data_IF_206132737051
#
_entry.id   IF_206132737051
#
_cell.length_a   1.000
_cell.length_b   1.000
_cell.length_c   1.000
_cell.angle_alpha   90.00
_cell.angle_beta   90.00
_cell.angle_gamma   90.00
#
_symmetry.space_group_name_H-M   'P 1'
#
loop_
_entity.id
_entity.type
_entity.pdbx_description
1 polymer ?
#
# COMPACT_ATOMS: atom_id res chain seq x y z
N UNK A 1 -8.22 -18.27 -28.18
CA UNK A 1 -9.62 -18.89 -28.43
C UNK A 1 -9.45 -18.69 -30.06
N UNK A 2 -10.44 -19.91 -29.87
CA UNK A 2 -10.46 -20.46 -31.42
C UNK A 2 -11.84 -20.80 -31.76
N UNK A 3 -12.12 -20.15 -32.74
CA UNK A 3 -13.90 -21.06 -33.08
C UNK A 3 -13.61 -22.05 -33.60
N UNK A 4 -14.56 -23.34 -33.36
CA UNK A 4 -14.81 -24.63 -33.56
C UNK A 4 -15.46 -24.44 -34.80
N UNK A 5 -15.48 -25.63 -35.93
CA UNK A 5 -16.95 -26.02 -37.06
C UNK A 5 -18.18 -25.93 -36.75
N UNK A 6 -18.55 -25.99 -35.48
CA UNK A 6 -19.56 -26.30 -34.39
C UNK A 6 -20.33 -24.92 -34.15
N UNK A 7 -19.35 -23.86 -34.11
CA UNK A 7 -19.70 -22.70 -33.64
C UNK A 7 -19.46 -22.31 -32.01
N UNK A 8 -19.24 -23.05 -31.57
CA UNK A 8 -18.88 -23.42 -30.24
C UNK A 8 -16.76 -22.40 -30.29
N UNK A 9 -16.70 -22.46 -29.19
CA UNK A 9 -15.37 -21.26 -28.75
C UNK A 9 -14.34 -22.51 -27.98
N UNK A 10 -13.36 -22.96 -28.22
CA UNK A 10 -12.34 -23.54 -27.26
C UNK A 10 -11.70 -22.94 -26.87
N UNK A 11 -11.77 -22.88 -25.22
CA UNK A 11 -10.65 -21.35 -24.85
C UNK A 11 -9.54 -22.42 -23.60
N UNK A 12 -8.27 -22.31 -24.63
CA UNK A 12 -7.06 -23.32 -23.99
C UNK A 12 -6.70 -22.35 -22.75
N UNK A 13 -7.07 -22.43 -21.75
CA UNK A 13 -6.17 -22.10 -20.25
C UNK A 13 -5.13 -22.71 -20.66
N UNK A 14 -3.47 -22.12 -20.92
CA UNK A 14 -2.17 -22.49 -20.88
C UNK A 14 -1.97 -21.80 -19.11
N UNK A 15 -2.23 -23.01 -18.24
CA UNK A 15 -1.63 -22.70 -17.05
C UNK A 15 -0.15 -22.81 -17.11
N UNK A 16 0.56 -21.68 -17.04
CA UNK A 16 2.64 -21.92 -17.37
C UNK A 16 2.23 -21.87 -15.71
N UNK A 17 2.49 -23.10 -15.06
CA UNK A 17 3.02 -23.22 -13.51
C UNK A 17 3.86 -22.13 -13.46
N UNK A 18 3.89 -21.07 -12.35
CA UNK A 18 5.01 -20.02 -11.96
C UNK A 18 6.09 -20.77 -11.78
N UNK A 19 7.11 -21.11 -12.26
CA UNK A 19 8.54 -21.74 -11.93
C UNK A 19 9.51 -20.00 -10.99
N UNK A 20 8.79 -19.60 -9.90
CA UNK A 20 10.43 -19.11 -9.27
C UNK A 20 11.45 -19.81 -9.25
N UNK A 21 12.36 -19.57 -10.20
CA UNK A 21 13.60 -20.49 -10.14
C UNK A 21 14.79 -20.87 -11.53
N UNK A 22 13.17 -20.55 -13.05
CA UNK A 22 14.15 -21.27 -13.70
C UNK A 22 14.46 -19.81 -14.84
N UNK A 23 15.65 -18.96 -14.36
CA UNK A 23 16.16 -18.12 -15.02
C UNK A 23 17.27 -18.12 -15.90
N UNK A 24 17.59 -17.60 -16.77
CA UNK A 24 18.68 -17.46 -17.76
C UNK A 24 20.33 -17.81 -16.85
N UNK A 25 20.89 -18.57 -16.86
CA UNK A 25 22.16 -18.29 -16.63
C UNK A 25 22.95 -17.12 -16.35
N UNK A 26 22.90 -16.36 -17.63
CA UNK A 26 23.42 -14.92 -17.72
C UNK A 26 21.60 -13.73 -16.95
N UNK A 27 21.36 -14.07 -16.51
CA UNK A 27 20.22 -13.34 -16.10
C UNK A 27 20.75 -12.21 -14.91
N UNK A 28 20.93 -10.83 -15.52
CA UNK A 28 21.62 -9.71 -14.23
C UNK A 28 20.45 -9.55 -13.29
N UNK A 29 19.48 -10.04 -12.94
CA UNK A 29 18.28 -9.08 -12.40
C UNK A 29 18.49 -9.08 -10.78
N UNK A 30 18.30 -8.11 -10.09
CA UNK A 30 18.61 -8.61 -8.64
C UNK A 30 17.40 -8.89 -7.91
N UNK A 31 18.01 -9.75 -6.76
CA UNK A 31 17.31 -11.07 -5.94
C UNK A 31 16.82 -10.49 -4.96
N UNK A 32 15.47 -11.38 -4.46
CA UNK A 32 14.77 -10.84 -3.96
C UNK A 32 14.26 -12.67 -3.01
N UNK A 33 13.85 -12.27 -1.95
CA UNK A 33 13.71 -13.94 -1.23
C UNK A 33 12.80 -13.78 -0.39
N UNK A 34 12.28 -12.77 -0.36
CA UNK A 34 11.15 -12.44 0.48
C UNK A 34 10.23 -11.45 -0.17
N UNK A 35 9.03 -11.13 0.52
CA UNK A 35 8.13 -9.79 0.34
C UNK A 35 9.08 -8.76 1.07
N UNK A 36 9.47 -8.64 1.78
CA UNK A 36 10.19 -7.35 1.99
C UNK A 36 11.22 -7.09 1.19
N UNK A 37 12.07 -8.03 0.71
CA UNK A 37 13.03 -7.88 -0.30
C UNK A 37 12.87 -7.24 -1.45
N UNK A 38 11.27 -7.89 -1.70
CA UNK A 38 11.05 -7.52 -3.21
C UNK A 38 10.21 -5.92 -3.10
N UNK A 39 9.71 -5.33 -1.98
CA UNK A 39 8.95 -4.38 -1.45
C UNK A 39 10.06 -3.39 -1.30
N UNK A 40 11.36 -3.38 -1.00
CA UNK A 40 12.20 -2.95 -0.34
C UNK A 40 12.77 -2.46 -1.83
N UNK A 41 13.06 -3.25 -2.96
CA UNK A 41 13.70 -3.62 -3.82
C UNK A 41 13.09 -2.65 -4.90
N UNK A 42 11.25 -3.01 -4.95
CA UNK A 42 10.82 -1.60 -5.84
C UNK A 42 10.98 -0.72 -5.62
N UNK A 43 10.53 -0.48 -4.03
CA UNK A 43 10.28 1.07 -3.95
C UNK A 43 11.78 1.95 -4.12
N UNK A 44 13.01 1.20 -4.01
CA UNK A 44 14.43 1.88 -4.40
C UNK A 44 14.72 1.92 -5.88
N UNK A 45 13.68 1.32 -6.91
CA UNK A 45 14.06 1.62 -8.43
C UNK A 45 12.97 1.92 -8.79
N UNK A 46 11.89 2.73 -8.40
CA UNK A 46 10.46 3.41 -8.69
C UNK A 46 10.75 4.53 -10.26
N UNK A 47 12.07 4.55 -10.40
CA UNK A 47 12.55 5.75 -11.45
C UNK A 47 12.75 4.55 -12.69
N UNK A 48 12.78 3.52 -12.56
CA UNK A 48 12.93 2.44 -13.96
C UNK A 48 11.69 1.62 -14.00
N UNK A 49 11.33 1.88 -15.70
CA UNK A 49 10.14 1.60 -15.82
C UNK A 49 9.77 0.07 -15.63
N UNK A 50 10.66 -0.83 -15.80
CA UNK A 50 11.03 -2.50 -15.85
C UNK A 50 12.25 -2.59 -14.47
N UNK A 51 11.68 -3.35 -13.56
CA UNK A 51 13.42 -3.73 -13.04
C UNK A 51 13.44 -5.07 -13.10
N UNK A 52 14.37 -5.66 -13.33
CA UNK A 52 14.75 -7.21 -13.53
C UNK A 52 15.01 -7.74 -12.25
N UNK A 53 14.28 -8.59 -11.97
CA UNK A 53 14.43 -9.26 -10.55
C UNK A 53 14.47 -10.69 -10.84
N UNK A 54 14.97 -11.31 -10.08
CA UNK A 54 15.03 -12.89 -9.69
C UNK A 54 14.74 -13.10 -8.39
N UNK A 55 13.62 -14.26 -8.09
CA UNK A 55 12.72 -14.51 -6.54
C UNK A 55 13.68 -16.11 -6.44
N UNK A 56 14.25 -15.95 -5.10
CA UNK A 56 15.08 -16.97 -4.59
C UNK A 56 14.73 -18.20 -4.11
N UNK A 57 13.10 -17.56 -3.47
CA UNK A 57 12.63 -18.60 -2.63
C UNK A 57 11.28 -18.97 -3.39
N UNK A 58 11.04 -20.59 -3.29
CA UNK A 58 10.38 -20.65 -4.62
C UNK A 58 8.93 -21.34 -3.63
N UNK A 59 8.98 -21.18 -2.75
CA UNK A 59 7.47 -21.23 -1.80
C UNK A 59 6.61 -19.63 -2.08
N UNK A 60 7.40 -18.73 -2.43
CA UNK A 60 6.67 -17.50 -3.32
C UNK A 60 5.71 -17.56 -4.06
N UNK A 61 4.31 -17.25 -4.21
CA UNK A 61 3.85 -17.32 -5.17
C UNK A 61 3.68 -16.33 -6.18
N UNK A 62 3.22 -15.74 -7.73
CA UNK A 62 3.25 -14.52 -7.99
C UNK A 62 2.16 -13.87 -8.09
N UNK A 63 0.95 -14.45 -7.16
CA UNK A 63 -0.39 -13.82 -6.31
C UNK A 63 0.25 -12.91 -5.39
N UNK A 64 0.82 -13.62 -4.38
CA UNK A 64 1.24 -13.33 -3.34
C UNK A 64 2.21 -11.93 -3.21
N UNK A 65 3.35 -11.78 -4.39
CA UNK A 65 4.26 -11.56 -4.90
C UNK A 65 3.38 -10.16 -5.16
N UNK A 66 2.41 -10.68 -6.38
CA UNK A 66 1.97 -9.05 -6.55
C UNK A 66 1.05 -8.45 -5.83
N UNK A 67 0.93 -9.31 -4.98
CA UNK A 67 -0.48 -8.52 -3.63
C UNK A 67 0.39 -7.65 -3.02
N UNK A 68 2.03 -8.55 -2.76
CA UNK A 68 3.29 -7.28 -1.81
C UNK A 68 3.40 -6.20 -2.38
N UNK A 69 3.69 -6.28 -3.64
CA UNK A 69 3.75 -4.84 -4.73
C UNK A 69 2.95 -3.96 -4.73
N UNK A 70 1.57 -4.17 -4.31
CA UNK A 70 0.55 -3.39 -3.44
C UNK A 70 0.91 -2.31 -2.48
N UNK A 71 1.92 -2.50 -1.68
CA UNK A 71 2.56 -1.96 -0.66
C UNK A 71 3.47 -0.23 -1.70
N UNK A 72 3.85 -0.92 -2.38
CA UNK A 72 4.88 0.22 -2.96
C UNK A 72 3.59 1.26 -4.79
N UNK A 73 4.53 2.87 -4.42
CA UNK A 73 4.07 3.01 -5.33
C UNK A 73 2.69 4.77 -4.71
N UNK A 74 2.64 4.74 -3.95
CA UNK A 74 1.68 5.64 -3.14
C UNK A 74 0.66 5.94 -3.90
N UNK A 75 0.12 4.67 -4.78
CA UNK A 75 -1.46 5.20 -6.11
C UNK A 75 -0.93 5.94 -6.88
N UNK A 76 0.05 6.58 -7.22
CA UNK A 76 0.96 6.93 -8.52
C UNK A 76 1.68 6.20 -9.20
N UNK A 77 2.20 5.70 -8.97
CA UNK A 77 2.59 4.36 -9.79
C UNK A 77 2.34 2.68 -9.28
N UNK A 78 1.72 2.17 -10.27
CA UNK A 78 1.01 0.81 -10.39
C UNK A 78 2.58 -0.47 -10.27
N UNK A 79 3.17 -1.11 -9.16
CA UNK A 79 3.82 -1.99 -9.41
C UNK A 79 3.64 -3.60 -9.64
N UNK A 80 3.71 -4.09 -10.34
CA UNK A 80 3.18 -5.35 -10.95
C UNK A 80 4.32 -6.37 -11.44
N UNK A 81 4.79 -7.81 -10.76
CA UNK A 81 5.09 -8.38 -11.56
C UNK A 81 4.96 -8.96 -12.63
N UNK A 82 6.00 -9.07 -13.32
CA UNK A 82 5.70 -9.81 -15.04
C UNK A 82 5.10 -11.01 -14.89
N UNK A 83 5.02 -11.85 -16.10
CA UNK A 83 4.14 -12.93 -15.79
C UNK A 83 5.26 -14.16 -15.66
N UNK A 84 6.22 -13.89 -16.64
CA UNK A 84 7.07 -14.85 -16.30
C UNK A 84 8.22 -15.10 -15.26
N UNK A 85 7.76 -13.62 -13.65
CA UNK A 85 8.34 -13.44 -13.21
C UNK A 85 10.12 -12.80 -12.91
N UNK A 86 10.24 -12.23 -14.09
CA UNK A 86 11.67 -11.85 -14.19
C UNK A 86 11.76 -10.64 -14.44
N UNK A 87 10.43 -9.75 -14.15
CA UNK A 87 10.43 -8.39 -13.71
C UNK A 87 9.65 -7.87 -12.70
N UNK A 88 9.85 -6.86 -12.28
CA UNK A 88 8.41 -6.02 -11.71
C UNK A 88 8.55 -4.69 -13.09
N UNK A 89 7.29 -4.53 -13.10
CA UNK A 89 6.69 -3.60 -13.83
C UNK A 89 6.47 -2.18 -13.22
N UNK A 90 6.74 -1.14 -13.94
CA UNK A 90 6.52 0.40 -12.65
C UNK A 90 5.50 1.02 -13.78
N UNK A 91 4.23 1.49 -13.89
CA UNK A 91 3.33 1.88 -14.55
C UNK A 91 2.65 3.33 -14.03
N UNK A 92 2.87 4.66 -14.38
CA UNK A 92 2.15 5.57 -13.74
C UNK A 92 0.30 5.59 -13.95
N UNK A 93 0.00 6.26 -13.04
CA UNK A 93 -1.18 6.12 -12.79
C UNK A 93 -2.28 7.49 -13.41
N UNK A 94 -3.89 7.21 -13.64
CA UNK A 94 -3.62 9.05 -13.63
C UNK A 94 -3.67 9.27 -15.13
N UNK A 95 -2.96 8.88 -16.10
CA UNK A 95 -2.42 9.73 -17.12
C UNK A 95 -1.62 9.93 -16.85
N UNK A 96 -0.66 10.07 -15.92
CA UNK A 96 0.56 10.71 -16.24
C UNK A 96 1.64 10.37 -16.62
N UNK A 97 2.73 10.63 -16.80
CA UNK A 97 3.68 10.52 -17.52
C UNK A 97 4.59 10.04 -15.77
N UNK A 98 5.69 8.84 -16.34
CA UNK A 98 6.71 8.40 -15.32
C UNK A 98 7.24 9.30 -14.24
N UNK A 99 7.90 10.13 -15.11
CA UNK A 99 8.38 11.50 -14.10
C UNK A 99 7.61 12.16 -13.30
N UNK A 100 5.91 12.79 -13.77
CA UNK A 100 5.19 13.59 -13.24
C UNK A 100 4.81 12.70 -11.45
N UNK A 101 4.69 11.03 -12.38
CA UNK A 101 4.49 10.43 -11.45
C UNK A 101 5.64 10.62 -9.53
N UNK A 102 6.68 10.47 -10.27
CA UNK A 102 7.65 10.45 -9.43
C UNK A 102 7.76 11.72 -8.39
N UNK A 103 7.78 12.73 -9.55
CA UNK A 103 7.49 13.97 -8.91
C UNK A 103 6.45 14.21 -7.66
N UNK A 104 5.14 13.51 -7.92
CA UNK A 104 4.05 13.33 -6.52
C UNK A 104 4.43 12.79 -5.47
N UNK A 105 5.18 11.59 -5.90
CA UNK A 105 5.73 10.60 -4.36
C UNK A 105 6.75 11.75 -3.43
N UNK A 106 7.44 12.29 -4.19
CA UNK A 106 8.25 13.24 -4.05
C UNK A 106 7.36 14.35 -3.09
N UNK A 107 6.42 15.00 -3.68
CA UNK A 107 5.96 15.85 -3.03
C UNK A 107 5.14 15.36 -1.58
N UNK A 108 4.48 14.65 -1.75
CA UNK A 108 3.85 13.31 -0.61
C UNK A 108 5.09 13.28 0.37
N UNK A 109 6.06 12.49 0.23
CA UNK A 109 7.36 12.52 1.00
C UNK A 109 7.59 14.08 1.48
N UNK A 110 8.12 14.94 1.36
CA UNK A 110 8.26 16.30 1.82
C UNK A 110 6.96 16.90 2.46
N UNK A 111 6.16 16.63 2.28
CA UNK A 111 4.63 17.10 3.07
C UNK A 111 5.02 16.64 4.50
N UNK A 112 4.76 14.97 4.31
CA UNK A 112 5.12 14.09 5.36
C UNK A 112 5.52 14.46 6.52
N UNK A 113 7.28 14.87 5.83
CA UNK A 113 8.60 15.32 6.46
C UNK A 113 8.23 16.46 7.65
N UNK A 114 7.34 17.74 6.56
CA UNK A 114 6.82 19.16 6.97
C UNK A 114 5.70 18.57 8.36
N UNK A 115 5.14 17.53 8.38
CA UNK A 115 4.02 17.49 9.29
C UNK A 115 4.83 16.69 10.38
N UNK A 116 5.75 15.82 10.04
CA UNK A 116 6.51 15.18 11.16
C UNK A 116 7.30 16.33 12.05
N UNK A 117 7.72 17.28 10.91
CA UNK A 117 8.32 18.64 12.00
C UNK A 117 7.16 19.68 12.79
N UNK A 118 6.12 19.87 12.43
CA UNK A 118 5.42 20.39 13.20
C UNK A 118 5.17 19.42 14.54
N UNK A 119 4.73 18.21 14.62
CA UNK A 119 3.50 17.35 15.35
C UNK A 119 4.75 16.63 16.18
N UNK A 120 5.83 16.47 15.45
CA UNK A 120 7.27 15.83 16.67
C UNK A 120 8.34 16.55 17.11
N UNK A 121 8.06 16.07 18.46
CA UNK A 121 9.53 16.47 19.24
C UNK A 121 10.71 15.71 19.62
N UNK A 122 12.24 15.94 19.84
CA UNK A 122 12.94 14.98 20.11
C UNK A 122 12.75 14.10 21.17
N UNK A 123 11.94 14.97 22.23
CA UNK A 123 11.64 14.32 23.56
C UNK A 123 10.25 13.45 23.29
N UNK A 124 9.70 12.76 22.33
CA UNK A 124 8.76 12.07 21.98
C UNK A 124 9.33 10.73 22.51
N UNK A 125 8.81 9.89 22.70
CA UNK A 125 8.90 8.33 22.45
C UNK A 125 8.07 7.96 21.14
N UNK A 126 8.58 7.36 20.54
CA UNK A 126 7.91 6.41 19.47
C UNK A 126 6.50 6.08 19.64
N UNK A 127 5.87 5.69 20.00
CA UNK A 127 4.57 5.37 20.43
C UNK A 127 3.74 7.07 20.66
N UNK A 128 4.54 8.02 21.19
CA UNK A 128 4.16 9.23 21.34
C UNK A 128 4.25 10.24 20.08
N UNK A 129 5.07 9.55 19.19
CA UNK A 129 5.32 10.23 17.86
C UNK A 129 4.05 9.89 17.15
N UNK A 130 4.03 8.37 16.97
CA UNK A 130 2.95 7.77 16.15
C UNK A 130 1.38 8.47 16.82
N UNK A 131 0.89 8.37 17.94
CA UNK A 131 -0.02 8.92 18.37
C UNK A 131 -0.27 10.71 17.83
N UNK A 132 0.41 11.34 17.95
CA UNK A 132 0.53 12.71 17.46
C UNK A 132 0.48 13.04 15.88
N UNK A 133 0.74 11.85 15.23
CA UNK A 133 0.90 11.94 13.51
C UNK A 133 -0.24 11.60 13.65
N UNK A 134 -0.76 10.53 14.39
CA UNK A 134 -2.03 9.76 14.06
C UNK A 134 -3.57 10.99 14.02
N UNK A 135 -3.45 11.32 15.33
CA UNK A 135 -3.97 12.52 15.60
C UNK A 135 -4.52 13.43 15.02
N UNK A 136 -2.83 13.94 14.23
CA UNK A 136 -2.84 14.94 12.83
C UNK A 136 -3.96 14.77 11.88
N UNK A 137 -3.58 13.57 11.10
CA UNK A 137 -4.43 12.71 10.33
C UNK A 137 -6.11 13.31 10.69
N UNK A 138 -5.91 12.43 12.01
CA UNK A 138 -7.70 12.34 11.92
C UNK A 138 -8.62 13.63 11.93
N UNK A 139 -7.64 14.41 13.05
CA UNK A 139 -8.39 15.78 13.03
C UNK A 139 -8.65 16.53 12.13
N UNK A 140 -7.42 16.91 11.02
CA UNK A 140 -7.25 17.85 9.82
C UNK A 140 -7.65 17.52 8.84
N UNK A 141 -8.03 16.15 8.50
CA UNK A 141 -8.34 15.32 6.97
C UNK A 141 -9.81 15.02 7.22
N UNK A 142 -10.68 15.87 6.28
CA UNK A 142 -11.94 15.51 6.10
C UNK A 142 -12.11 14.31 4.93
N UNK A 143 -13.00 13.39 5.10
CA UNK A 143 -13.65 12.43 4.21
C UNK A 143 -14.29 13.14 2.97
N UNK A 144 -13.65 12.90 1.93
CA UNK A 144 -14.43 13.21 0.58
C UNK A 144 -15.81 12.52 0.55
N UNK A 145 -16.69 13.17 0.62
CA UNK A 145 -17.93 12.39 0.17
C UNK A 145 -18.78 12.38 -1.07
N UNK A 146 -18.39 13.55 -1.84
CA UNK A 146 -18.11 13.04 -3.49
C UNK A 146 -17.77 11.72 -3.96
N UNK A 147 -17.30 10.96 -3.09
CA UNK A 147 -17.46 9.36 -3.51
C UNK A 147 -18.65 8.98 -3.62
N UNK A 148 -19.27 9.42 -2.43
CA UNK A 148 -20.88 8.83 -2.62
C UNK A 148 -22.00 9.35 -3.56
N UNK A 149 -21.61 10.95 -3.59
CA UNK A 149 -23.06 11.66 -4.18
C UNK A 149 -22.50 11.63 -5.27
N UNK A 150 -21.47 12.26 -5.80
CA UNK A 150 -20.75 12.54 -7.50
C UNK A 150 -19.94 11.81 -7.50
N UNK A 151 -19.45 11.35 -8.00
CA UNK A 151 -18.18 10.25 -7.87
C UNK A 151 -17.26 10.54 -9.36
N UNK A 152 -17.95 11.26 -10.09
CA UNK A 152 -17.30 12.00 -11.28
C UNK A 152 -16.72 13.22 -11.05
N UNK A 153 -17.10 14.24 -10.42
CA UNK A 153 -16.06 15.78 -9.73
C UNK A 153 -15.33 15.14 -8.74
N UNK A 154 -14.96 13.94 -8.17
CA UNK A 154 -13.88 13.75 -6.78
C UNK A 154 -12.42 13.79 -7.96
N UNK A 155 -11.60 14.17 -7.25
CA UNK A 155 -9.74 14.37 -7.65
C UNK A 155 -9.73 13.01 -7.31
N UNK A 156 -8.72 12.68 -8.35
CA UNK A 156 -8.06 11.58 -8.21
C UNK A 156 -6.94 11.42 -6.88
N UNK A 157 -6.47 13.06 -6.25
CA UNK A 157 -6.06 13.31 -5.20
C UNK A 157 -6.65 12.55 -3.99
N UNK A 158 -7.35 12.69 -4.08
CA UNK A 158 -8.44 12.35 -2.86
C UNK A 158 -8.53 10.94 -2.81
N UNK A 159 -7.91 9.87 -3.27
CA UNK A 159 -7.77 8.57 -3.07
C UNK A 159 -6.26 8.14 -2.77
N UNK A 160 -5.29 9.38 -2.80
CA UNK A 160 -3.53 9.11 -2.10
C UNK A 160 -3.91 9.93 -1.01
N UNK A 161 -2.20 9.63 -0.60
CA UNK A 161 -1.82 10.52 0.43
C UNK A 161 -1.79 11.73 0.07
N UNK A 162 -1.38 12.12 -0.85
CA UNK A 162 -1.39 14.13 -1.79
C UNK A 162 -3.12 14.45 -1.32
N UNK A 163 -3.81 13.73 -1.52
CA UNK A 163 -4.95 14.56 -1.05
C UNK A 163 -5.16 14.99 0.59
N UNK A 164 -4.89 13.97 0.99
CA UNK A 164 -5.11 13.87 2.71
C UNK A 164 -4.04 14.88 3.36
N UNK A 165 -2.92 14.71 2.95
CA UNK A 165 -1.60 15.66 3.30
C UNK A 165 -0.76 17.53 2.33
N UNK A 166 -2.18 17.03 1.60
CA UNK A 166 -2.06 19.10 1.19
C UNK A 166 -3.00 19.42 1.16
N UNK A 167 -4.33 18.78 0.45
CA UNK A 167 -5.77 19.58 0.72
C UNK A 167 -6.71 18.73 1.91
N UNK A 168 -6.21 18.16 2.86
CA UNK A 168 -6.90 18.29 4.22
C UNK A 168 -8.21 17.69 3.28
N UNK A 169 -8.42 16.21 2.48
CA UNK A 169 -9.44 16.12 1.74
C UNK A 169 -9.15 14.52 1.01
N UNK A 170 -9.73 13.34 1.60
CA UNK A 170 -9.54 12.21 1.25
C UNK A 170 -10.26 11.07 1.53
N UNK A 171 -10.20 10.12 0.70
CA UNK A 171 -11.13 8.90 1.09
C UNK A 171 -10.32 7.58 1.82
N UNK A 172 -10.60 6.71 1.94
CA UNK A 172 -10.23 5.38 3.00
C UNK A 172 -8.65 5.41 1.96
N UNK A 173 -8.75 4.72 0.90
CA UNK A 173 -6.88 5.15 0.18
C UNK A 173 -6.46 6.05 0.58
N UNK A 174 -6.35 7.57 0.31
CA UNK A 174 -5.52 8.71 0.84
C UNK A 174 -5.26 8.73 2.94
N UNK A 175 -5.60 8.36 3.52
CA UNK A 175 -5.95 8.09 4.57
C UNK A 175 -4.78 7.23 4.75
N UNK A 176 -5.08 5.97 4.31
CA UNK A 176 -4.36 4.57 4.70
C UNK A 176 -2.79 5.11 3.79
N UNK A 177 -2.65 5.47 3.19
CA UNK A 177 -1.59 5.69 2.33
C UNK A 177 -1.03 7.55 2.80
N UNK A 178 -1.52 8.03 3.96
CA UNK A 178 -0.66 9.17 4.35
C UNK A 178 -0.58 9.08 5.72
N UNK A 179 -1.38 7.55 6.61
CA UNK A 179 -0.72 7.45 7.51
C UNK A 179 0.96 6.80 7.24
N UNK A 180 0.64 5.91 6.21
CA UNK A 180 1.61 4.84 5.90
C UNK A 180 3.13 6.08 5.44
N UNK A 181 2.81 7.23 4.52
CA UNK A 181 3.90 8.16 4.29
C UNK A 181 4.35 9.17 5.75
N UNK A 182 3.28 9.41 6.69
CA UNK A 182 3.97 9.45 8.39
C UNK A 182 4.37 9.03 8.95
N UNK A 183 4.20 7.80 8.75
CA UNK A 183 4.77 6.70 9.92
C UNK A 183 6.50 6.62 9.24
N UNK A 184 6.66 6.06 8.00
CA UNK A 184 7.63 6.18 6.80
C UNK A 184 8.53 7.08 7.97
N UNK A 185 8.47 8.58 7.71
CA UNK A 185 9.75 9.61 8.57
C UNK A 185 9.87 9.37 9.84
N UNK A 186 9.05 8.82 10.53
CA UNK A 186 9.54 8.19 11.83
C UNK A 186 9.79 6.78 12.37
N UNK A 187 10.18 6.10 11.35
CA UNK A 187 11.23 4.64 11.00
C UNK A 187 9.77 3.48 11.84
N UNK A 188 8.47 4.03 11.75
CA UNK A 188 7.25 3.19 11.97
C UNK A 188 7.10 2.48 11.10
N UNK A 189 7.43 0.86 10.64
CA UNK A 189 6.68 -0.21 9.47
C UNK A 189 5.25 0.22 9.70
N UNK A 190 4.83 0.76 8.64
CA UNK A 190 3.42 0.84 8.72
C UNK A 190 2.44 -0.16 6.84
N UNK A 191 1.75 -0.87 7.01
CA UNK A 191 1.17 -1.50 5.61
C UNK A 191 -0.04 -1.06 5.48
N UNK A 192 -0.43 -0.81 4.10
CA UNK A 192 -1.76 -0.68 3.91
C UNK A 192 -2.48 -2.24 3.76
N UNK A 193 -3.92 -2.28 4.62
CA UNK A 193 -4.78 -3.34 4.54
C UNK A 193 -5.86 -2.56 3.70
N UNK A 194 -6.00 -3.42 2.07
CA UNK A 194 -7.05 -3.80 1.70
C UNK A 194 -8.31 -4.78 1.97
N UNK A 195 -9.70 -4.54 2.51
CA UNK A 195 -10.93 -5.25 2.48
C UNK A 195 -12.17 -4.49 2.56
N UNK A 196 -13.03 -4.91 3.54
CA UNK A 196 -14.18 -4.57 3.51
C UNK A 196 -14.34 -3.78 4.91
N UNK A 197 -15.42 -2.77 5.00
CA UNK A 197 -15.92 -2.10 6.23
C UNK A 197 -17.13 -2.42 6.30
N UNK A 198 -18.08 -2.90 6.82
CA UNK A 198 -19.77 -3.19 6.72
C UNK A 198 -20.43 -3.40 5.17
N UNK A 199 -19.10 -4.30 4.79
CA UNK A 199 -19.81 -4.96 3.06
C UNK A 199 -19.14 -3.33 1.94
N UNK A 200 -18.54 -2.63 2.36
CA UNK A 200 -17.83 -1.61 1.63
C UNK A 200 -16.61 -1.60 1.31
N UNK A 201 -15.90 -1.72 0.32
CA UNK A 201 -14.73 -1.75 0.17
C UNK A 201 -13.84 -0.99 0.90
N UNK A 202 -12.49 -1.25 1.63
CA UNK A 202 -11.93 -0.03 2.46
C UNK A 202 -10.76 -0.24 2.78
N UNK A 203 -9.98 0.55 3.01
CA UNK A 203 -8.33 0.24 3.10
C UNK A 203 -8.03 1.24 4.44
N UNK A 204 -7.04 0.69 5.20
CA UNK A 204 -6.73 0.89 7.04
C UNK A 204 -5.24 0.84 6.78
N UNK A 205 -4.73 0.63 7.88
CA UNK A 205 -2.97 0.11 8.06
C UNK A 205 -3.08 -0.88 9.04
N UNK A 206 -2.00 -1.91 9.13
CA UNK A 206 -1.10 -2.66 10.04
C UNK A 206 0.21 -1.65 10.61
N UNK A 207 0.50 -1.52 11.65
CA UNK A 207 1.57 -0.92 11.95
C UNK A 207 2.33 -1.25 13.05
N UNK A 208 3.37 -2.33 12.94
CA UNK A 208 4.37 -2.49 13.67
C UNK A 208 4.51 -1.53 15.03
N UNK A 209 4.57 -1.72 15.95
CA UNK A 209 5.20 -0.76 17.18
C UNK A 209 4.83 -1.44 18.98
N UNK A 210 5.96 -1.40 19.24
CA UNK A 210 6.15 -2.43 20.71
C UNK A 210 6.64 -3.39 20.46
N UNK A 211 6.96 -4.35 19.37
CA UNK A 211 6.80 -5.24 19.13
C UNK A 211 5.91 -6.47 19.14
N UNK A 212 4.81 -5.13 18.17
CA UNK A 212 3.89 -6.22 17.96
C UNK A 212 3.29 -5.44 16.68
N UNK A 213 1.91 -5.90 15.53
CA UNK A 213 1.39 -5.65 14.63
C UNK A 213 0.10 -6.03 15.32
N UNK A 214 -0.11 -3.62 14.99
CA UNK A 214 -1.79 -3.64 15.63
C UNK A 214 -2.14 -2.69 14.23
N UNK A 215 -3.67 -3.20 14.21
CA UNK A 215 -4.30 -2.09 13.20
C UNK A 215 -4.66 -1.19 13.82
N UNK A 216 -4.82 0.13 12.65
CA UNK A 216 -5.31 1.80 12.57
C UNK A 216 -6.14 1.74 11.57
N UNK A 217 -7.13 2.72 12.10
CA UNK A 217 -7.99 2.77 10.80
C UNK A 217 -8.53 4.17 11.26
N UNK A 218 -7.56 5.60 10.80
CA UNK A 218 -7.61 6.69 10.70
C UNK A 218 -8.81 7.23 10.14
N UNK A 219 -9.54 6.54 9.24
CA UNK A 219 -10.82 7.20 8.49
C UNK A 219 -11.94 6.71 9.50
N UNK A 220 -11.93 5.62 9.85
CA UNK A 220 -13.16 5.68 10.82
C UNK A 220 -12.77 6.28 12.36
N UNK A 221 -11.98 6.88 12.78
CA UNK A 221 -11.27 7.67 13.70
C UNK A 221 -11.54 9.34 13.70
N UNK A 222 -11.51 9.79 12.43
CA UNK A 222 -11.71 10.75 11.74
C UNK A 222 -12.77 11.80 12.86
N UNK A 223 -12.02 13.04 13.50
CA UNK A 223 -12.79 13.83 14.50
C UNK A 223 -13.18 13.57 15.60
N UNK A 224 -12.64 12.48 16.23
CA UNK A 224 -12.45 11.76 17.53
C UNK A 224 -11.47 12.18 18.22
N UNK A 225 -10.44 12.83 18.08
CA UNK A 225 -9.27 12.92 19.16
C UNK A 225 -9.89 13.14 20.59
N UNK A 226 -10.78 13.85 20.89
CA UNK A 226 -11.33 14.77 22.11
C UNK A 226 -12.14 13.68 22.67
N UNK A 227 -12.68 12.44 21.74
CA UNK A 227 -13.55 11.36 22.35
C UNK A 227 -13.06 10.46 22.86
N UNK A 228 -11.68 9.82 22.38
CA UNK A 228 -10.50 8.56 21.73
C UNK A 228 -11.23 7.96 21.11
N UNK A 229 -10.10 7.31 20.41
CA UNK A 229 -9.77 6.29 18.87
C UNK A 229 -10.73 5.41 19.41
N UNK A 230 -11.30 4.68 18.02
CA UNK A 230 -11.89 3.25 18.69
C UNK A 230 -11.14 2.23 17.64
N UNK A 231 -10.31 3.05 16.03
CA UNK A 231 -9.40 1.67 15.60
C UNK A 231 -7.74 2.15 15.54
N UNK A 232 -7.72 2.73 16.45
CA UNK A 232 -5.83 2.96 16.83
C UNK A 232 -5.68 1.81 17.87
N UNK A 233 -4.68 1.41 17.19
CA UNK A 233 -3.78 0.50 17.65
C UNK A 233 -4.60 -1.03 18.32
N UNK A 234 -5.28 -1.46 17.34
CA UNK A 234 -6.48 -2.49 18.00
C UNK A 234 -6.31 -3.62 17.46
N UNK A 235 -6.30 -4.81 17.94
CA UNK A 235 -6.61 -6.10 17.38
C UNK A 235 -7.76 -6.74 16.47
N UNK A 236 -7.15 -7.82 15.66
CA UNK A 236 -7.94 -8.12 14.94
C UNK A 236 -9.83 -7.58 15.23
N UNK A 237 -9.69 -8.48 16.25
CA UNK A 237 -10.90 -8.93 17.21
C UNK A 237 -11.58 -7.94 17.54
N UNK A 238 -10.85 -6.59 17.75
CA UNK A 238 -11.47 -5.15 18.56
C UNK A 238 -11.74 -4.41 17.04
N UNK A 239 -11.17 -4.54 15.65
CA UNK A 239 -11.44 -3.97 14.63
C UNK A 239 -12.98 -4.28 14.35
N UNK A 240 -13.67 -3.81 14.22
CA UNK A 240 -15.52 -4.11 14.08
C UNK A 240 -15.93 -3.64 12.88
N UNK A 241 -16.50 -4.59 12.54
CA UNK A 241 -17.38 -4.27 10.95
C UNK A 241 -15.74 -4.34 9.96
N UNK A 242 -14.99 -4.80 9.80
CA UNK A 242 -13.96 -4.65 9.07
C UNK A 242 -13.83 -6.60 8.59
N UNK A 243 -13.72 -6.67 7.27
CA UNK A 243 -13.33 -8.07 7.13
C UNK A 243 -12.06 -8.21 6.19
N UNK A 244 -11.36 -8.93 5.81
CA UNK A 244 -9.61 -8.84 5.00
C UNK A 244 -9.84 -10.05 4.88
N UNK A 245 -8.37 -10.66 4.07
CA UNK A 245 -7.71 -11.60 4.37
C UNK A 245 -6.41 -12.08 4.84
N UNK A 246 -6.83 -12.50 6.41
CA UNK A 246 -6.07 -12.31 7.81
C UNK A 246 -4.77 -13.20 7.51
N UNK A 247 -5.18 -14.58 6.74
CA UNK A 247 -4.44 -15.77 5.99
C UNK A 247 -3.12 -14.88 5.41
N UNK A 248 -3.56 -13.98 4.52
CA UNK A 248 -2.71 -13.13 4.04
C UNK A 248 -1.42 -12.18 4.20
N UNK A 249 -2.24 -11.47 5.35
CA UNK A 249 -1.55 -10.47 6.37
C UNK A 249 -0.82 -11.09 6.68
N UNK A 250 -1.14 -12.11 7.22
CA UNK A 250 0.07 -13.23 8.73
C UNK A 250 1.22 -13.69 7.67
N UNK A 251 1.18 -13.99 6.55
CA UNK A 251 1.94 -14.44 5.38
C UNK A 251 3.16 -13.33 4.67
N UNK A 252 2.25 -12.06 4.17
CA UNK A 252 2.83 -10.75 4.78
C UNK A 252 4.24 -10.18 5.76
N UNK A 253 3.37 -9.86 6.75
CA UNK A 253 3.98 -9.85 8.02
C UNK A 253 5.02 -10.47 8.60
N UNK A 254 5.07 -11.85 8.04
CA UNK A 254 5.76 -12.90 8.72
C UNK A 254 6.79 -12.79 7.63
N UNK A 255 7.06 -12.26 6.96
CA UNK A 255 8.18 -12.10 5.66
C UNK A 255 8.65 -10.50 5.72
N UNK A 256 8.39 -10.01 6.55
CA UNK A 256 9.12 -8.53 6.83
C UNK A 256 10.47 -8.65 8.25
N UNK A 257 11.10 -7.89 8.22
CA UNK A 257 12.34 -7.86 9.18
C UNK A 257 11.90 -6.48 9.77
N UNK A 258 11.13 -6.59 10.90
CA UNK A 258 10.92 -5.63 11.43
C UNK A 258 11.73 -5.34 13.30
#
# INVERSE_FOLDING_TARGET
MERTGDGLYQITFSYMPYRTGDYPADFAGKEAGSFGELIALAQEHLDQAEIPVRITDPSLTVDDLGRALQQVGGGYLLCQLSRDGTAVTVTPLNGLTHQAALDRLAEIETLAQQIVEECVTDSMTLPEQAEALYTRLTDRVAYDFRYYTDPGSMPYESTTAYGALKDDLAICGGYAQALQALYEQVGIPCLTVSGQWNGENHMWNLVWLDGEWRYCDATSDRGRSEFGFGCYRVTAENLWGHTWDQDWVARLTSGLEV
#
